data_IF_707163927018
#
_entry.id   IF_707163927018
#
_cell.length_a   1.000
_cell.length_b   1.000
_cell.length_c   1.000
_cell.angle_alpha   90.00
_cell.angle_beta   90.00
_cell.angle_gamma   90.00
#
_symmetry.space_group_name_H-M   'P 1'
#
loop_
_entity.id
_entity.type
_entity.pdbx_description
1 polymer ?
#
# COMPACT_ATOMS: atom_id res chain seq x y z
N UNK A 1 3.95 19.22 7.57
CA UNK A 1 4.08 17.81 7.74
C UNK A 1 6.04 17.78 8.46
N UNK A 2 6.36 17.44 9.20
CA UNK A 2 7.99 17.15 9.43
C UNK A 2 8.29 15.80 9.26
N UNK A 3 9.68 15.52 8.75
CA UNK A 3 10.21 14.31 8.37
C UNK A 3 10.06 12.73 9.24
N UNK A 4 9.86 13.73 10.51
CA UNK A 4 9.90 12.96 11.96
C UNK A 4 8.39 12.20 11.82
N UNK A 5 7.15 13.17 11.58
CA UNK A 5 5.95 13.27 12.06
C UNK A 5 5.46 11.66 11.13
N UNK A 6 5.84 12.17 9.63
CA UNK A 6 5.64 11.53 8.49
C UNK A 6 6.10 9.96 8.71
N UNK A 7 7.34 9.85 8.96
CA UNK A 7 7.70 8.50 9.31
C UNK A 7 7.28 7.81 10.27
N UNK A 8 7.09 8.40 11.07
CA UNK A 8 6.57 7.87 12.93
C UNK A 8 5.12 7.31 12.65
N UNK A 9 3.91 8.34 11.63
CA UNK A 9 2.71 7.77 11.29
C UNK A 9 2.92 6.75 9.62
N UNK A 10 3.83 6.30 9.13
CA UNK A 10 3.79 5.58 8.20
C UNK A 10 4.38 3.91 9.03
N UNK A 11 5.55 4.25 9.86
CA UNK A 11 6.12 3.25 10.60
C UNK A 11 4.50 2.64 11.27
N UNK A 12 3.93 3.48 12.16
CA UNK A 12 2.52 3.22 12.28
C UNK A 12 1.75 2.33 12.12
N UNK A 13 1.48 2.60 10.70
CA UNK A 13 0.05 2.40 10.04
C UNK A 13 1.11 1.00 8.99
N UNK A 14 1.95 1.35 9.12
CA UNK A 14 2.27 0.02 7.91
C UNK A 14 3.07 -1.10 9.23
N UNK A 15 3.15 -1.18 10.24
CA UNK A 15 3.22 -1.94 11.57
C UNK A 15 1.81 -2.31 11.74
N UNK A 16 0.60 -1.88 11.88
CA UNK A 16 -0.65 -1.82 12.41
C UNK A 16 -1.12 -2.87 10.89
N UNK A 17 -0.70 -2.66 9.10
CA UNK A 17 -1.07 -3.55 8.27
C UNK A 17 -0.79 -4.63 8.08
N UNK A 18 0.67 -4.75 8.80
CA UNK A 18 1.54 -6.27 8.70
C UNK A 18 1.20 -7.13 9.98
N UNK A 19 0.69 -6.43 10.91
CA UNK A 19 0.03 -7.16 12.29
C UNK A 19 -1.33 -7.69 11.57
N UNK A 20 -2.14 -6.81 11.03
CA UNK A 20 -3.31 -7.67 10.37
C UNK A 20 -3.56 -8.58 9.59
N UNK A 21 -2.00 -8.70 8.34
CA UNK A 21 -2.09 -9.72 7.16
C UNK A 21 -1.45 -10.83 8.11
N UNK A 22 -0.69 -10.67 9.52
CA UNK A 22 -0.23 -11.91 10.14
C UNK A 22 -0.85 -12.81 10.81
N UNK A 23 -2.63 -11.85 10.93
CA UNK A 23 -2.91 -13.01 11.54
C UNK A 23 -3.54 -14.10 10.53
N UNK A 24 -3.70 -13.74 9.62
CA UNK A 24 -4.21 -14.71 8.36
C UNK A 24 -3.19 -15.91 8.84
N UNK A 25 -2.34 -16.02 9.32
CA UNK A 25 -1.30 -16.92 8.88
C UNK A 25 -1.05 -18.06 10.54
N UNK A 26 -2.00 -17.67 11.24
CA UNK A 26 -1.61 -18.29 12.50
C UNK A 26 -2.17 -19.55 12.84
N UNK A 27 -2.75 -19.91 11.72
CA UNK A 27 -3.59 -21.18 11.68
C UNK A 27 -2.86 -21.65 10.38
N UNK A 28 -2.10 -22.11 9.69
CA UNK A 28 -0.72 -21.99 8.67
C UNK A 28 -0.20 -22.89 8.74
N UNK A 29 0.50 -23.67 8.77
CA UNK A 29 1.89 -24.57 8.90
C UNK A 29 2.74 -23.89 10.00
N UNK A 30 4.00 -24.88 10.80
CA UNK A 30 4.32 -24.68 11.87
C UNK A 30 4.95 -23.51 11.55
N UNK A 31 6.50 -23.69 10.53
CA UNK A 31 7.21 -22.91 9.71
C UNK A 31 6.42 -21.48 9.42
N UNK A 32 5.35 -21.01 8.42
CA UNK A 32 4.77 -20.22 8.13
C UNK A 32 4.52 -19.31 9.59
N UNK A 33 3.64 -20.26 10.84
CA UNK A 33 3.09 -19.41 11.78
C UNK A 33 4.53 -18.82 12.45
N UNK A 34 5.70 -19.26 12.71
CA UNK A 34 7.20 -19.27 13.47
C UNK A 34 7.31 -17.92 12.99
N UNK A 35 7.33 -17.42 10.87
CA UNK A 35 7.37 -16.26 10.52
C UNK A 35 6.73 -15.19 10.65
N UNK A 36 5.18 -15.77 10.62
CA UNK A 36 4.25 -14.49 11.07
C UNK A 36 3.89 -14.50 13.13
N UNK A 37 4.45 -14.84 13.32
CA UNK A 37 4.59 -14.55 14.86
C UNK A 37 5.95 -13.30 15.21
N UNK A 38 6.36 -13.60 14.36
CA UNK A 38 8.14 -13.53 14.96
C UNK A 38 7.60 -11.89 14.27
N UNK A 39 7.16 -11.70 12.55
CA UNK A 39 6.56 -10.69 12.47
C UNK A 39 6.07 -9.33 13.28
N UNK A 40 4.79 -10.53 13.94
CA UNK A 40 4.24 -9.56 14.76
C UNK A 40 4.91 -9.30 15.98
N UNK A 41 5.84 -9.68 16.68
CA UNK A 41 6.99 -9.16 17.80
C UNK A 41 7.33 -8.06 17.07
N UNK A 42 8.16 -8.19 16.11
CA UNK A 42 8.79 -7.18 15.53
C UNK A 42 7.54 -5.88 14.91
N UNK A 43 6.48 -6.00 14.70
CA UNK A 43 5.62 -5.11 14.30
C UNK A 43 5.20 -4.05 16.02
N UNK A 44 5.25 -5.02 17.30
CA UNK A 44 4.93 -4.93 18.05
C UNK A 44 6.73 -3.57 19.00
N UNK A 45 7.28 -4.12 18.23
CA UNK A 45 8.58 -3.25 18.54
C UNK A 45 8.23 -2.03 17.51
N UNK A 46 8.02 -1.81 16.50
CA UNK A 46 7.82 -0.27 15.81
C UNK A 46 6.73 0.29 16.67
N UNK A 47 5.88 -0.38 16.51
CA UNK A 47 4.37 0.13 17.40
C UNK A 47 4.84 0.74 18.74
N UNK A 48 5.24 -0.05 19.68
CA UNK A 48 6.12 0.77 20.66
C UNK A 48 7.38 2.13 20.77
N UNK A 49 8.15 1.71 20.03
CA UNK A 49 9.26 2.61 19.29
C UNK A 49 8.58 3.66 19.14
N UNK A 50 7.30 4.28 18.16
CA UNK A 50 6.45 5.18 17.35
C UNK A 50 5.59 5.60 18.58
N UNK A 51 4.95 4.85 19.30
CA UNK A 51 4.06 5.70 20.47
C UNK A 51 4.85 6.22 22.11
N UNK A 52 5.73 5.43 22.02
CA UNK A 52 7.00 6.33 23.23
C UNK A 52 8.04 6.94 22.83
N UNK A 53 8.18 7.10 21.61
CA UNK A 53 9.15 7.89 21.21
C UNK A 53 10.74 7.36 20.84
N UNK A 54 10.88 6.20 21.30
CA UNK A 54 12.05 5.04 21.48
C UNK A 54 12.69 5.04 19.89
N UNK A 55 14.13 5.54 19.73
CA UNK A 55 13.82 5.43 18.07
C UNK A 55 14.86 4.10 17.95
N UNK A 56 15.78 3.75 19.00
CA UNK A 56 16.10 2.32 19.13
C UNK A 56 15.30 1.09 19.38
N UNK A 57 14.32 1.44 19.66
CA UNK A 57 13.32 0.07 19.91
C UNK A 57 12.68 -0.32 18.26
N UNK A 58 12.25 1.15 18.07
CA UNK A 58 11.54 1.25 16.64
C UNK A 58 12.44 0.67 15.15
N UNK A 59 13.84 1.38 15.57
CA UNK A 59 14.72 0.95 14.20
C UNK A 59 14.96 -0.78 15.08
N UNK A 60 15.05 -1.23 16.20
CA UNK A 60 15.52 -2.84 15.67
C UNK A 60 14.11 -3.81 15.48
N UNK A 61 13.04 -3.28 15.44
CA UNK A 61 11.58 -3.44 14.89
C UNK A 61 11.79 -3.56 13.51
N UNK A 62 11.93 -2.31 12.49
CA UNK A 62 12.41 -2.19 11.33
C UNK A 62 13.16 -3.21 10.60
N UNK A 63 14.76 -2.98 11.52
CA UNK A 63 15.36 -3.71 10.35
C UNK A 63 15.17 -4.98 10.57
N UNK A 64 14.76 -5.61 11.95
CA UNK A 64 14.10 -7.14 11.91
C UNK A 64 12.91 -7.39 10.82
N UNK A 65 11.86 -6.71 10.72
CA UNK A 65 11.26 -6.86 9.94
C UNK A 65 11.64 -6.53 8.32
N UNK A 66 12.82 -6.03 7.84
CA UNK A 66 13.32 -5.74 6.53
C UNK A 66 14.26 -6.94 6.63
N UNK A 67 14.85 -7.62 7.91
CA UNK A 67 15.70 -8.57 7.38
C UNK A 67 14.62 -10.18 7.35
N UNK A 68 12.99 -10.34 8.30
CA UNK A 68 12.19 -11.33 8.33
C UNK A 68 11.62 -11.15 6.85
N UNK A 69 11.17 -10.18 6.08
CA UNK A 69 10.45 -10.23 5.03
C UNK A 69 11.59 -10.56 3.91
N UNK A 70 12.98 -10.76 3.73
CA UNK A 70 13.67 -11.60 3.23
C UNK A 70 12.97 -12.68 2.82
N UNK A 71 12.97 -13.94 4.21
CA UNK A 71 12.49 -15.14 4.13
C UNK A 71 11.17 -15.19 3.91
N UNK A 72 10.21 -14.32 4.31
CA UNK A 72 9.11 -14.30 4.02
C UNK A 72 8.62 -15.04 2.55
N UNK A 73 9.65 -13.89 1.62
CA UNK A 73 9.60 -13.49 0.12
C UNK A 73 10.39 -14.95 -0.70
N UNK A 74 11.54 -15.24 0.50
CA UNK A 74 11.91 -17.06 0.02
C UNK A 74 10.86 -18.25 0.32
N UNK A 75 10.00 -18.18 1.33
CA UNK A 75 9.16 -19.13 1.63
C UNK A 75 7.94 -19.04 0.60
N UNK A 76 7.13 -17.83 -0.11
CA UNK A 76 6.43 -17.74 -0.88
C UNK A 76 6.78 -17.76 -2.31
N UNK A 77 8.28 -17.68 -2.55
CA UNK A 77 8.66 -17.58 -4.17
C UNK A 77 8.29 -16.28 -4.37
N UNK A 78 8.67 -14.96 -3.74
CA UNK A 78 8.31 -13.82 -4.10
C UNK A 78 7.30 -13.36 -3.45
N UNK A 79 6.69 -12.01 -4.04
CA UNK A 79 5.76 -11.27 -3.16
C UNK A 79 4.44 -12.03 -3.28
N UNK A 80 3.71 -12.41 -2.49
CA UNK A 80 2.15 -13.62 -2.74
C UNK A 80 1.32 -12.90 -3.18
N UNK A 81 0.91 -11.93 -2.23
CA UNK A 81 -0.04 -10.65 -3.45
C UNK A 81 0.01 -9.51 -4.10
N UNK A 82 0.84 -10.20 -4.47
CA UNK A 82 1.25 -9.05 -5.70
C UNK A 82 0.96 -7.53 -5.68
N UNK A 83 0.64 -6.56 -6.03
CA UNK A 83 0.96 -5.35 -5.70
C UNK A 83 0.96 -4.37 -4.16
N UNK A 84 0.44 -5.30 -3.33
CA UNK A 84 -0.06 -4.84 -1.86
C UNK A 84 1.23 -5.30 -0.97
N UNK A 85 1.74 -6.43 -1.65
CA UNK A 85 3.06 -6.96 -0.85
C UNK A 85 4.35 -6.25 -1.45
N UNK A 86 4.50 -5.75 -2.70
CA UNK A 86 5.25 -5.16 -2.85
C UNK A 86 5.28 -3.47 -2.47
N UNK A 87 4.30 -2.84 -2.54
CA UNK A 87 3.89 -1.72 -1.47
C UNK A 87 4.22 -1.33 -0.02
N UNK A 88 3.94 -2.72 0.87
CA UNK A 88 4.53 -2.85 1.87
C UNK A 88 6.03 -2.53 2.18
N UNK A 89 6.67 -4.02 1.10
CA UNK A 89 8.49 -4.26 1.30
C UNK A 89 8.94 -2.74 0.73
N UNK A 90 8.30 -2.14 0.28
CA UNK A 90 9.15 -0.66 -0.59
C UNK A 90 9.17 0.05 0.64
N UNK A 91 7.81 0.14 1.19
CA UNK A 91 7.76 0.90 2.61
C UNK A 91 8.59 0.64 3.60
N UNK A 92 8.68 -0.38 4.13
CA UNK A 92 9.55 -0.90 5.11
C UNK A 92 11.19 -1.11 4.54
N UNK A 93 11.75 -0.76 3.34
CA UNK A 93 12.93 -0.19 3.09
C UNK A 93 13.24 1.03 2.77
N UNK A 94 12.02 1.80 3.04
CA UNK A 94 12.22 2.94 2.69
C UNK A 94 12.41 3.71 3.63
N UNK A 95 11.52 2.60 4.71
CA UNK A 95 11.59 4.01 6.45
C UNK A 95 12.97 3.15 7.21
N UNK A 96 12.90 2.03 6.96
CA UNK A 96 14.45 1.37 7.82
C UNK A 96 16.06 2.22 6.61
N UNK A 97 16.04 2.46 5.53
CA UNK A 97 16.69 3.46 5.01
C UNK A 97 17.21 4.93 5.39
N UNK A 98 15.59 5.01 5.84
CA UNK A 98 15.29 6.77 6.14
C UNK A 98 15.68 7.49 8.02
N UNK A 99 15.53 5.98 8.51
CA UNK A 99 16.23 5.56 9.63
C UNK A 99 17.77 5.74 10.15
N UNK A 100 18.20 4.71 9.30
CA UNK A 100 19.43 4.49 9.21
C UNK A 100 20.25 5.50 8.34
N UNK A 101 19.90 6.47 7.75
CA UNK A 101 20.39 7.21 7.25
C UNK A 101 21.59 8.36 7.85
N UNK A 102 22.67 8.20 7.60
CA UNK A 102 23.71 9.09 8.21
C UNK A 102 23.18 10.86 7.67
N UNK A 103 22.97 11.01 6.72
CA UNK A 103 22.86 12.74 7.10
C UNK A 103 20.85 12.90 6.66
N UNK A 104 20.75 13.88 7.09
CA UNK A 104 19.23 14.41 7.28
C UNK A 104 18.88 14.23 5.47
N UNK A 105 19.80 14.69 4.73
CA UNK A 105 19.17 14.96 2.74
C UNK A 105 19.18 13.32 2.37
N UNK A 106 19.97 12.13 3.12
CA UNK A 106 19.26 10.73 2.63
C UNK A 106 18.19 9.94 3.23
N UNK A 107 17.96 10.97 4.07
CA UNK A 107 16.87 10.42 5.12
C UNK A 107 15.07 10.93 4.72
N UNK A 108 15.74 12.03 3.75
CA UNK A 108 14.34 12.89 2.72
C UNK A 108 14.80 11.84 1.69
N UNK A 109 15.57 11.93 1.48
CA UNK A 109 15.45 11.13 -0.07
C UNK A 109 14.74 9.52 0.03
N UNK A 110 14.92 8.52 1.34
CA UNK A 110 14.30 7.47 1.41
C UNK A 110 12.86 7.27 1.29
N UNK A 111 12.61 8.39 2.37
CA UNK A 111 10.93 8.75 2.66
C UNK A 111 10.07 9.85 1.31
N UNK A 112 10.67 10.56 0.59
CA UNK A 112 10.09 11.17 -0.96
C UNK A 112 10.19 10.06 -2.08
N UNK A 113 11.67 9.45 -1.80
CA UNK A 113 11.06 8.16 -2.90
C UNK A 113 9.81 6.98 -2.53
N UNK A 114 9.45 6.89 -1.44
CA UNK A 114 8.40 6.06 -1.09
C UNK A 114 7.17 6.93 -1.35
N UNK A 115 7.37 8.45 -1.14
CA UNK A 115 6.37 9.04 -1.63
C UNK A 115 5.69 9.45 -3.23
N UNK A 116 7.27 9.50 -3.73
CA UNK A 116 7.17 9.34 -5.25
C UNK A 116 6.87 8.06 -6.11
N UNK A 117 7.09 6.95 -4.90
CA UNK A 117 6.82 5.70 -5.94
C UNK A 117 4.94 4.92 -5.82
N UNK A 118 4.24 5.71 -4.75
CA UNK A 118 2.69 5.86 -4.60
C UNK A 118 2.69 6.46 -5.51
N UNK A 119 2.62 7.72 -6.01
CA UNK A 119 2.35 8.49 -7.15
C UNK A 119 2.07 8.05 -8.11
N UNK A 120 3.84 7.27 -8.87
CA UNK A 120 4.02 7.05 -9.87
C UNK A 120 3.19 5.32 -9.73
N UNK A 121 2.98 4.44 -8.85
CA UNK A 121 2.32 3.17 -9.11
C UNK A 121 0.79 3.41 -9.89
N UNK A 122 -0.04 4.66 -9.31
CA UNK A 122 -1.20 4.89 -10.03
C UNK A 122 -0.54 5.58 -11.24
N UNK A 123 0.21 6.24 -11.43
CA UNK A 123 0.14 6.51 -13.05
C UNK A 123 0.57 5.91 -13.84
N UNK A 124 1.58 4.87 -13.83
CA UNK A 124 1.62 3.89 -14.55
C UNK A 124 0.64 2.80 -14.77
N UNK A 125 -0.05 2.35 -13.56
CA UNK A 125 -1.21 1.87 -13.79
C UNK A 125 -1.85 2.31 -14.55
N UNK A 126 -2.20 3.22 -14.35
CA UNK A 126 -3.43 4.25 -15.34
C UNK A 126 -2.72 4.26 -17.28
N UNK A 127 -1.27 4.21 -16.86
CA UNK A 127 -0.93 4.07 -18.29
C UNK A 127 -0.71 2.80 -18.81
N UNK A 128 -0.93 1.61 -18.27
CA UNK A 128 -1.63 0.33 -18.63
C UNK A 128 -2.49 0.27 -19.25
N UNK A 129 -3.20 0.43 -18.23
CA UNK A 129 -4.58 0.13 -18.64
C UNK A 129 -5.04 1.56 -19.48
N UNK A 130 -5.12 2.36 -20.24
CA UNK A 130 -5.45 2.98 -20.90
C UNK A 130 -4.66 2.81 -22.25
N UNK A 131 -3.55 1.96 -22.84
CA UNK A 131 -3.13 1.75 -23.44
C UNK A 131 -4.14 -0.07 -24.09
N UNK A 132 -4.49 -0.33 -23.12
CA UNK A 132 -5.08 -2.01 -23.02
C UNK A 132 -6.80 -1.55 -23.86
N UNK A 133 -7.14 -2.42 -24.96
CA UNK A 133 -7.94 -2.09 -25.29
C UNK A 133 -9.49 -2.68 -24.70
N UNK A 134 -8.97 -3.47 -23.63
CA UNK A 134 -9.58 -4.35 -22.42
C UNK A 134 -10.37 -3.40 -21.00
N UNK A 135 -9.55 -2.71 -20.92
CA UNK A 135 -9.83 -1.47 -20.19
C UNK A 135 -10.81 -0.53 -20.43
N UNK A 136 -10.56 -0.30 -22.14
CA UNK A 136 -11.21 0.87 -23.11
C UNK A 136 -13.08 0.78 -23.03
N UNK A 137 -12.68 -0.88 -23.20
CA UNK A 137 -14.04 -0.97 -23.38
C UNK A 137 -15.15 -1.52 -22.28
N UNK A 138 -14.42 -1.51 -20.81
CA UNK A 138 -14.86 -1.82 -19.73
C UNK A 138 -14.65 -3.49 -19.48
N UNK A 139 -14.32 -4.09 -20.59
CA UNK A 139 -14.12 -5.82 -20.53
C UNK A 139 -13.39 -5.93 -19.40
N UNK A 140 -12.15 -5.94 -19.16
CA UNK A 140 -11.73 -5.84 -17.96
C UNK A 140 -11.76 -6.14 -16.85
N UNK A 141 -12.91 -4.65 -16.08
CA UNK A 141 -13.25 -4.86 -15.08
C UNK A 141 -14.64 -5.37 -15.21
N UNK A 142 -15.29 -6.02 -16.35
CA UNK A 142 -16.14 -6.85 -16.27
C UNK A 142 -15.96 -8.22 -15.67
N UNK A 143 -14.62 -8.44 -16.27
CA UNK A 143 -13.78 -9.63 -16.18
C UNK A 143 -13.34 -9.72 -14.50
N UNK A 144 -12.81 -8.79 -14.10
CA UNK A 144 -12.84 -8.49 -12.29
C UNK A 144 -14.04 -9.03 -11.45
N UNK A 145 -15.13 -8.23 -11.75
CA UNK A 145 -16.53 -8.63 -10.93
C UNK A 145 -16.59 -10.23 -11.62
N UNK A 146 -16.49 -10.76 -12.80
CA UNK A 146 -16.86 -12.33 -13.16
C UNK A 146 -16.23 -13.17 -12.64
N UNK A 147 -15.04 -13.25 -12.49
CA UNK A 147 -14.51 -14.07 -11.75
C UNK A 147 -13.12 -13.48 -10.93
N UNK A 148 -13.27 -12.71 -9.81
CA UNK A 148 -13.08 -12.48 -8.72
C UNK A 148 -13.10 -13.97 -7.56
N UNK A 149 -12.56 -14.17 -6.94
CA UNK A 149 -12.25 -15.87 -6.53
C UNK A 149 -12.93 -15.58 -4.55
N UNK A 150 -13.15 -14.46 -4.42
CA UNK A 150 -13.34 -13.87 -3.32
C UNK A 150 -14.65 -14.60 -2.91
N UNK A 151 -15.48 -15.27 -1.77
CA UNK A 151 -16.85 -15.12 -1.39
C UNK A 151 -18.09 -13.91 -1.64
N UNK A 152 -17.13 -13.26 -1.28
CA UNK A 152 -17.44 -11.80 -1.06
C UNK A 152 -18.21 -11.18 -2.34
N UNK A 153 -17.47 -11.56 -3.64
CA UNK A 153 -17.45 -10.84 -4.80
C UNK A 153 -18.53 -11.86 -5.37
N UNK A 154 -19.26 -12.78 -4.97
CA UNK A 154 -20.30 -13.63 -5.67
C UNK A 154 -21.49 -13.03 -5.95
N UNK A 155 -21.94 -12.14 -5.18
CA UNK A 155 -23.43 -11.88 -5.32
C UNK A 155 -22.98 -10.56 -5.78
N UNK A 156 -21.42 -10.02 -6.43
CA UNK A 156 -21.28 -8.83 -7.22
C UNK A 156 -21.00 -9.58 -8.73
N UNK A 157 -21.65 -10.62 -8.97
CA UNK A 157 -20.81 -11.48 -10.16
C UNK A 157 -21.86 -10.76 -11.16
N UNK A 158 -23.44 -10.72 -10.70
CA UNK A 158 -24.35 -9.39 -11.80
C UNK A 158 -23.96 -8.25 -11.98
N UNK A 159 -23.48 -7.51 -11.86
CA UNK A 159 -22.70 -6.31 -11.76
C UNK A 159 -21.55 -6.44 -13.44
N UNK A 160 -21.23 -7.19 -13.13
CA UNK A 160 -20.53 -7.62 -14.73
C UNK A 160 -21.68 -7.80 -15.89
N UNK A 161 -22.87 -8.03 -16.27
CA UNK A 161 -23.57 -7.28 -17.18
C UNK A 161 -24.34 -6.15 -17.07
N UNK A 162 -23.84 -5.44 -16.52
CA UNK A 162 -24.20 -3.83 -16.74
C UNK A 162 -23.19 -3.58 -17.44
N UNK A 163 -22.83 -3.39 -18.81
CA UNK A 163 -21.81 -2.79 -19.39
C UNK A 163 -21.62 -1.34 -19.24
N UNK A 164 -22.48 -0.58 -19.83
CA UNK A 164 -22.55 0.92 -19.45
C UNK A 164 -21.53 1.44 -18.13
N UNK A 165 -22.16 0.85 -17.14
CA UNK A 165 -21.99 1.19 -15.67
C UNK A 165 -20.40 0.73 -15.80
N UNK A 166 -20.03 -0.37 -16.40
CA UNK A 166 -18.48 -0.90 -15.95
C UNK A 166 -17.70 -0.06 -16.91
N UNK A 167 -17.87 0.06 -18.48
CA UNK A 167 -17.41 1.11 -19.01
C UNK A 167 -17.25 2.42 -18.61
N UNK A 168 -17.91 3.24 -17.63
CA UNK A 168 -17.92 4.72 -17.36
C UNK A 168 -17.18 4.34 -15.81
N UNK A 169 -17.09 3.08 -15.03
CA UNK A 169 -16.28 2.97 -13.92
C UNK A 169 -14.78 2.62 -14.53
N UNK A 170 -14.66 1.86 -15.65
CA UNK A 170 -13.19 1.39 -16.02
C UNK A 170 -12.51 2.99 -16.38
N UNK A 171 -13.29 4.28 -17.26
CA UNK A 171 -12.84 5.27 -17.01
C UNK A 171 -12.38 6.60 -16.37
N UNK A 172 -13.44 6.04 -15.38
CA UNK A 172 -13.21 6.61 -13.99
C UNK A 172 -12.21 6.39 -13.32
N UNK A 173 -11.87 5.11 -13.35
CA UNK A 173 -10.35 4.13 -12.75
C UNK A 173 -8.94 5.11 -13.78
N UNK A 174 -9.15 4.88 -14.74
CA UNK A 174 -7.81 5.23 -15.48
C UNK A 174 -7.51 6.62 -15.86
N UNK A 175 -8.72 7.52 -16.16
CA UNK A 175 -8.85 8.91 -15.92
C UNK A 175 -8.19 9.71 -14.22
N UNK A 176 -8.25 8.94 -13.28
CA UNK A 176 -8.37 9.39 -11.83
C UNK A 176 -6.77 8.80 -11.95
N UNK A 177 -6.21 7.51 -12.18
CA UNK A 177 -4.70 7.23 -12.18
C UNK A 177 -4.00 8.46 -12.76
N UNK A 178 -4.21 8.32 -14.02
CA UNK A 178 -3.51 9.13 -15.02
C UNK A 178 -3.30 10.68 -14.35
N UNK A 179 -4.42 11.44 -13.55
CA UNK A 179 -4.47 12.50 -13.39
C UNK A 179 -4.04 12.02 -11.72
N UNK A 180 -3.72 11.15 -11.16
CA UNK A 180 -2.77 11.51 -10.01
C UNK A 180 -2.02 12.60 -9.75
N UNK A 181 -1.01 12.53 -10.25
CA UNK A 181 0.30 13.38 -10.59
C UNK A 181 -0.21 14.82 -10.32
N UNK A 182 -1.43 15.16 -10.88
CA UNK A 182 -1.53 16.58 -10.78
C UNK A 182 -2.09 17.20 -9.63
N UNK A 183 -2.69 15.59 -8.55
CA UNK A 183 -2.93 15.97 -7.26
C UNK A 183 -1.90 16.76 -5.93
N UNK A 184 -0.65 16.82 -6.91
CA UNK A 184 0.30 17.74 -6.32
C UNK A 184 0.49 19.01 -6.23
N UNK A 185 -0.24 19.45 -7.33
CA UNK A 185 -0.16 20.68 -7.50
C UNK A 185 -0.49 21.35 -6.09
N UNK A 186 -1.43 21.09 -5.41
CA UNK A 186 -2.28 21.80 -3.84
C UNK A 186 -2.34 21.05 -3.30
N UNK A 187 -2.40 21.16 -1.54
CA UNK A 187 -2.67 20.49 -0.96
C UNK A 187 -4.26 20.11 -0.64
N UNK A 188 -4.55 20.88 -1.43
CA UNK A 188 -6.36 20.37 -1.23
C UNK A 188 -6.74 19.23 -2.01
N UNK A 189 -6.12 19.49 -3.03
CA UNK A 189 -6.02 18.94 -4.39
C UNK A 189 -5.72 17.26 -4.21
N UNK A 190 -4.49 17.38 -3.21
CA UNK A 190 -4.02 16.04 -3.04
C UNK A 190 -4.92 15.38 -1.67
N UNK A 191 -5.17 15.86 -0.85
CA UNK A 191 -6.14 15.12 0.22
C UNK A 191 -7.18 15.05 -0.47
N UNK A 192 -7.98 15.38 -1.66
CA UNK A 192 -8.88 15.12 -2.47
C UNK A 192 -9.01 13.66 -3.31
N UNK A 193 -7.45 13.94 -3.79
CA UNK A 193 -7.25 12.28 -4.72
C UNK A 193 -6.65 11.42 -3.33
N UNK A 194 -6.39 11.79 -2.21
CA UNK A 194 -5.98 10.44 -1.67
C UNK A 194 -7.17 10.33 -0.56
N UNK A 195 -8.12 10.93 -0.73
CA UNK A 195 -9.58 10.58 -0.08
C UNK A 195 -10.22 9.44 -1.54
N UNK A 196 -10.16 9.79 -2.84
CA UNK A 196 -10.90 9.27 -3.71
C UNK A 196 -10.00 7.71 -3.59
N UNK A 197 -8.87 8.16 -3.73
CA UNK A 197 -7.51 6.77 -3.85
C UNK A 197 -7.74 5.58 -2.56
N UNK A 198 -8.52 6.38 -1.31
CA UNK A 198 -8.65 5.55 -0.20
C UNK A 198 -10.01 4.56 -0.42
N UNK A 199 -11.14 5.39 -0.87
CA UNK A 199 -12.17 5.00 -0.85
C UNK A 199 -12.36 3.97 -2.55
N UNK A 200 -11.49 3.68 -3.18
CA UNK A 200 -11.46 2.80 -4.45
C UNK A 200 -10.83 1.92 -3.84
N UNK A 201 -9.56 1.96 -2.85
CA UNK A 201 -9.16 0.68 -2.35
C UNK A 201 -10.10 0.43 -1.03
N UNK A 202 -10.90 0.88 -0.34
CA UNK A 202 -12.40 0.50 0.18
C UNK A 202 -13.35 -0.42 -0.50
N UNK A 203 -13.66 0.32 -1.38
CA UNK A 203 -14.07 -0.36 -2.19
C UNK A 203 -13.64 -1.77 -2.81
N UNK A 204 -13.03 -1.65 -3.34
CA UNK A 204 -12.00 -2.95 -3.59
C UNK A 204 -11.81 -4.20 -2.30
N UNK A 205 -11.80 -3.61 -1.12
CA UNK A 205 -11.75 -4.83 0.27
C UNK A 205 -12.98 -5.42 0.54
N UNK A 206 -14.10 -4.58 0.71
CA UNK A 206 -15.78 -4.60 0.61
C UNK A 206 -15.95 -5.55 -0.65
N UNK A 207 -16.03 -5.36 -1.86
CA UNK A 207 -16.49 -6.11 -3.02
C UNK A 207 -14.99 -6.95 -3.59
N UNK A 208 -14.00 -7.31 -3.42
CA UNK A 208 -13.19 -8.09 -3.65
C UNK A 208 -12.43 -8.61 -2.76
N UNK A 209 -12.61 -7.95 -1.23
CA UNK A 209 -11.91 -8.94 -0.18
C UNK A 209 -10.50 -8.67 -0.09
N UNK A 210 -9.91 -7.58 -1.21
CA UNK A 210 -8.78 -7.12 -1.02
C UNK A 210 -8.30 -6.10 0.16
N UNK A 211 -8.36 -6.76 0.89
CA UNK A 211 -8.47 -6.03 2.63
C UNK A 211 -6.76 -5.53 2.84
N UNK A 212 -5.78 -6.57 2.30
CA UNK A 212 -4.39 -6.35 2.47
C UNK A 212 -3.79 -4.90 1.23
N UNK A 213 -4.36 -4.61 0.22
CA UNK A 213 -4.75 -3.81 -0.61
C UNK A 213 -4.71 -1.82 0.16
N UNK A 214 -5.68 -2.08 0.74
CA UNK A 214 -6.28 -0.96 1.65
C UNK A 214 -5.28 -0.41 2.36
N UNK A 215 -4.76 -1.53 3.25
CA UNK A 215 -4.20 -0.61 4.50
C UNK A 215 -2.54 -0.64 4.10
N UNK A 216 -2.66 -1.31 3.23
CA UNK A 216 -0.64 -1.51 3.07
C UNK A 216 -0.64 -0.12 2.15
N UNK A 217 -1.41 0.26 1.79
CA UNK A 217 -1.53 1.14 0.57
C UNK A 217 -2.00 2.84 1.35
N UNK A 218 -2.88 2.51 2.43
CA UNK A 218 -2.70 3.71 3.19
C UNK A 218 -1.75 4.16 4.31
N UNK A 219 -0.94 3.27 4.37
CA UNK A 219 0.26 3.31 5.56
C UNK A 219 0.77 4.39 4.88
N UNK A 220 1.14 4.61 3.53
CA UNK A 220 2.38 5.21 2.69
C UNK A 220 1.79 6.75 2.63
N UNK A 221 0.20 6.94 2.87
CA UNK A 221 0.17 8.30 2.78
C UNK A 221 0.62 9.45 3.28
N UNK A 222 1.25 9.25 4.78
CA UNK A 222 2.29 9.99 5.41
C UNK A 222 3.14 11.02 4.40
N UNK A 223 3.97 9.43 3.58
CA UNK A 223 5.17 9.92 2.62
C UNK A 223 5.35 10.93 1.75
N UNK A 224 4.03 10.63 1.13
CA UNK A 224 3.68 12.00 -0.17
C UNK A 224 2.85 12.87 0.58
N UNK A 225 2.39 13.17 1.43
CA UNK A 225 1.59 14.25 2.26
C UNK A 225 3.06 14.93 2.66
N UNK A 226 4.20 14.59 2.84
CA UNK A 226 5.34 14.99 3.25
C UNK A 226 6.19 15.49 2.09
N UNK A 227 6.36 14.62 1.25
CA UNK A 227 6.74 15.24 -0.48
C UNK A 227 6.20 16.46 -0.77
N UNK A 228 4.66 16.26 -1.14
CA UNK A 228 4.26 17.20 -1.51
C UNK A 228 4.93 18.99 -0.95
N UNK A 229 4.57 18.86 0.64
CA UNK A 229 4.87 20.04 1.32
C UNK A 229 6.35 20.26 1.00
N UNK A 230 7.32 19.76 0.24
CA UNK A 230 8.46 20.38 -0.50
C UNK A 230 8.37 20.64 -1.90
N UNK A 231 7.43 20.17 -2.42
CA UNK A 231 7.66 20.56 -4.20
C UNK A 231 6.95 22.13 -4.19
N UNK A 232 5.77 22.72 -3.18
CA UNK A 232 4.43 23.56 -2.95
C UNK A 232 5.33 24.50 -1.67
#
# INVERSE_FOLDING_TARGET
>A
MSLESAARLTEALLALALLQQSLEHLRGSRPERTLFVARMALCGLVLLGAAFTWPWVGLIGLVGLAGLSLLILRRFQGPYNGGSDRMGLLALWCLTLSRLAPTPALAELALGYLGLQLMLSYFISGGVKIVNPDWRSGRALADVFRFSAYPVSEDLRRLADRPRLLLALSWAVMLFELAFPLTLLSRESLIVGLIVAGTFHLANACLFGLNRFFWTWLSVYPAILWLQARLV
#
